data_IF_818551995575
#
_entry.id   IF_818551995575
#
_cell.length_a   1.000
_cell.length_b   1.000
_cell.length_c   1.000
_cell.angle_alpha   90.00
_cell.angle_beta   90.00
_cell.angle_gamma   90.00
#
_symmetry.space_group_name_H-M   'P 1'
#
loop_
_entity.id
_entity.type
_entity.pdbx_description
1 polymer ?
#
# COMPACT_ATOMS: atom_id res chain seq x y z
N UNK A 1 -2.56 24.45 -18.50
CA UNK A 1 -3.10 24.44 -18.10
C UNK A 1 -1.84 24.83 -17.35
N UNK A 2 -2.08 24.04 -17.61
CA UNK A 2 -2.32 24.02 -17.49
C UNK A 2 -1.50 23.82 -17.04
N UNK A 3 -1.22 23.30 -17.51
CA UNK A 3 -0.96 23.29 -17.20
C UNK A 3 -0.79 22.95 -17.23
N UNK A 4 -0.32 22.46 -17.66
CA UNK A 4 -0.38 22.32 -17.24
C UNK A 4 0.12 22.77 -17.23
N UNK A 5 -0.35 21.81 -17.99
CA UNK A 5 -0.21 22.10 -18.61
C UNK A 5 0.68 22.15 -18.48
N UNK A 6 0.51 21.97 -18.96
CA UNK A 6 0.57 21.94 -19.41
C UNK A 6 1.52 21.57 -19.18
N UNK A 7 1.75 21.20 -19.27
CA UNK A 7 1.97 21.15 -19.55
C UNK A 7 1.99 20.79 -19.18
N UNK A 8 1.95 21.01 -20.15
CA UNK A 8 1.48 20.15 -19.78
C UNK A 8 1.05 19.71 -19.75
N UNK A 9 0.12 20.31 -19.89
CA UNK A 9 -0.89 19.19 -20.37
C UNK A 9 -1.29 18.02 -20.91
N UNK A 10 0.07 17.65 -21.31
CA UNK A 10 0.06 16.29 -22.59
C UNK A 10 0.54 15.48 -21.25
N UNK A 11 1.37 15.84 -20.01
CA UNK A 11 1.87 15.02 -19.48
C UNK A 11 0.52 14.22 -18.41
N UNK A 12 0.71 13.22 -18.18
CA UNK A 12 0.38 12.62 -17.44
C UNK A 12 0.41 11.64 -16.68
N UNK A 13 0.29 12.68 -15.40
CA UNK A 13 0.89 12.15 -13.79
C UNK A 13 -0.23 10.65 -13.76
N UNK A 14 0.85 9.47 -13.48
CA UNK A 14 0.12 7.92 -12.89
C UNK A 14 -0.72 8.66 -11.47
N UNK A 15 -1.87 8.10 -12.02
CA UNK A 15 -2.58 8.27 -10.19
C UNK A 15 -2.60 6.89 -9.57
N UNK A 16 -2.35 6.98 -8.43
CA UNK A 16 -2.47 5.88 -7.43
C UNK A 16 -3.65 6.39 -6.91
N UNK A 17 -4.14 5.47 -6.57
CA UNK A 17 -5.49 5.60 -5.19
C UNK A 17 -5.64 6.19 -4.26
N UNK A 18 -6.81 7.32 -4.24
CA UNK A 18 -6.97 7.73 -2.45
C UNK A 18 -6.45 7.04 -1.86
N UNK A 19 -5.79 7.61 -0.74
CA UNK A 19 -5.34 6.85 0.25
C UNK A 19 -5.82 7.38 1.99
N UNK A 20 -6.04 6.92 2.71
CA UNK A 20 -6.92 7.19 4.08
C UNK A 20 -6.11 6.48 5.25
N UNK A 21 -5.61 7.44 6.26
CA UNK A 21 -4.50 7.24 6.93
C UNK A 21 -5.75 6.18 8.15
N UNK A 22 -5.09 5.25 8.22
CA UNK A 22 -5.99 4.83 9.45
C UNK A 22 -4.92 4.17 10.70
N UNK A 23 -4.68 4.80 11.68
CA UNK A 23 -4.30 3.95 13.02
C UNK A 23 -4.54 2.79 13.33
N UNK A 24 -4.05 1.48 13.39
CA UNK A 24 -3.75 -0.02 13.50
C UNK A 24 -3.00 0.00 15.13
N UNK A 25 -3.36 -0.66 15.80
CA UNK A 25 -1.80 -1.04 16.88
C UNK A 25 -2.07 -2.46 16.64
N UNK A 26 -0.73 -2.81 16.27
CA UNK A 26 -0.06 -4.22 15.89
C UNK A 26 0.32 -5.05 17.60
N UNK A 27 0.03 -6.13 17.95
CA UNK A 27 0.79 -6.92 18.87
C UNK A 27 2.07 -6.98 18.68
N UNK A 28 2.69 -7.30 19.72
CA UNK A 28 4.46 -7.13 18.91
C UNK A 28 4.78 -8.56 18.35
N UNK A 29 3.92 -9.20 18.77
CA UNK A 29 4.29 -10.98 18.02
C UNK A 29 3.97 -10.58 16.53
N UNK A 30 2.97 -9.64 16.42
CA UNK A 30 2.15 -10.53 14.45
C UNK A 30 3.66 -8.89 13.92
N UNK A 31 3.80 -8.01 14.55
CA UNK A 31 4.95 -7.25 14.12
C UNK A 31 6.33 -8.03 13.72
N UNK A 32 6.54 -8.71 14.57
CA UNK A 32 7.92 -9.20 14.61
C UNK A 32 7.63 -10.57 13.82
N UNK A 33 6.48 -11.05 13.74
CA UNK A 33 6.03 -12.18 12.52
C UNK A 33 6.41 -11.40 10.81
N UNK A 34 5.79 -10.39 11.20
CA UNK A 34 5.79 -9.67 9.62
C UNK A 34 6.95 -9.04 9.02
N UNK A 35 7.82 -8.58 9.84
CA UNK A 35 9.23 -8.12 9.80
C UNK A 35 10.13 -9.27 9.18
N UNK A 36 9.84 -10.67 10.27
CA UNK A 36 10.24 -11.69 9.74
C UNK A 36 10.40 -11.90 8.08
N UNK A 37 9.31 -12.09 8.33
CA UNK A 37 8.73 -12.61 6.73
C UNK A 37 9.50 -11.71 5.69
N UNK A 38 9.34 -10.51 5.77
CA UNK A 38 9.78 -9.78 4.55
C UNK A 38 11.45 -9.05 4.63
N UNK A 39 11.95 -9.80 5.58
CA UNK A 39 13.57 -9.48 5.91
C UNK A 39 14.00 -10.21 4.61
N UNK A 40 15.26 -9.37 4.21
CA UNK A 40 15.63 -9.42 3.42
C UNK A 40 15.15 -9.25 1.01
N UNK A 41 13.49 -9.05 1.94
CA UNK A 41 12.55 -8.98 0.62
C UNK A 41 12.84 -7.33 0.43
N UNK A 42 12.14 -7.05 -1.03
CA UNK A 42 11.99 -6.16 -1.19
C UNK A 42 10.73 -5.52 -1.62
N UNK A 43 10.38 -5.38 0.30
CA UNK A 43 8.99 -5.17 0.41
C UNK A 43 8.93 -4.45 1.97
N UNK A 44 8.25 -3.67 2.15
CA UNK A 44 7.63 -2.72 2.87
C UNK A 44 6.83 -3.21 4.34
N UNK A 45 7.06 -3.25 5.50
CA UNK A 45 5.85 -3.48 6.69
C UNK A 45 4.21 -3.15 5.55
N UNK A 46 4.36 -2.25 5.13
CA UNK A 46 2.74 -1.62 4.57
C UNK A 46 2.30 -2.37 3.96
N UNK A 47 3.38 -2.40 2.33
CA UNK A 47 2.83 -3.31 1.50
C UNK A 47 2.82 -4.33 1.93
N UNK A 48 3.50 -5.22 2.70
CA UNK A 48 2.48 -5.97 3.25
C UNK A 48 1.76 -6.33 3.63
N UNK A 49 1.26 -5.49 4.99
CA UNK A 49 -0.05 -5.86 5.70
C UNK A 49 -0.98 -5.53 4.38
N UNK A 50 -0.89 -4.52 3.62
CA UNK A 50 -1.45 -3.96 2.69
C UNK A 50 -2.56 -5.32 1.68
N UNK A 51 -1.82 -6.09 1.20
CA UNK A 51 -1.37 -7.37 0.36
C UNK A 51 -1.76 -8.10 1.39
N UNK A 52 -1.59 -8.06 2.78
CA UNK A 52 -2.07 -9.28 2.89
C UNK A 52 -4.06 -8.80 3.62
N UNK A 53 -4.27 -7.61 3.84
CA UNK A 53 -5.58 -7.35 3.95
C UNK A 53 -6.32 -7.81 2.67
N UNK A 54 -5.99 -7.39 1.27
CA UNK A 54 -6.25 -7.79 0.13
C UNK A 54 -6.59 -9.14 -0.18
N UNK A 55 -5.71 -10.10 -0.10
CA UNK A 55 -5.93 -11.35 0.29
C UNK A 55 -7.09 -11.95 0.91
N UNK A 56 -7.22 -11.50 2.20
CA UNK A 56 -8.27 -11.65 3.78
C UNK A 56 -9.56 -11.10 2.77
N UNK A 57 -9.76 -10.06 2.15
CA UNK A 57 -10.72 -9.71 1.81
C UNK A 57 -11.26 -10.41 0.33
N UNK A 58 -10.31 -11.46 -0.75
CA UNK A 58 -10.49 -11.99 -1.82
C UNK A 58 -11.13 -13.30 -1.08
N UNK A 59 -10.98 -13.75 0.47
CA UNK A 59 -11.20 -15.00 0.90
C UNK A 59 -12.50 -15.19 0.97
N UNK A 60 -12.76 -14.09 1.81
CA UNK A 60 -14.27 -13.82 2.08
C UNK A 60 -15.12 -13.39 0.77
N UNK A 61 -14.70 -12.95 -0.30
CA UNK A 61 -15.94 -13.06 -1.35
C UNK A 61 -15.94 -14.27 -1.99
N UNK A 62 -14.75 -15.39 -1.80
CA UNK A 62 -15.83 -16.39 -2.12
C UNK A 62 -16.49 -17.71 -1.82
#
# INVERSE_FOLDING_TARGET
MQSEVLFMGMFKIPETPPTVNKTVRFPTDVVEQVEAAIQGKDCTFSSFVIAAVRAALNELEQ
#
